data_IF_397275019120
#
_entry.id   IF_397275019120
#
_cell.length_a   1.000
_cell.length_b   1.000
_cell.length_c   1.000
_cell.angle_alpha   90.00
_cell.angle_beta   90.00
_cell.angle_gamma   90.00
#
_symmetry.space_group_name_H-M   'P 1'
#
loop_
_entity.id
_entity.type
_entity.pdbx_description
1 polymer ?
#
# COMPACT_ATOMS: atom_id res chain seq x y z
N UNK A 1 -0.78 -12.27 1.50
CA UNK A 1 0.46 -11.42 1.98
C UNK A 1 -0.29 -9.78 2.57
N UNK A 2 0.91 -9.91 3.82
CA UNK A 2 0.16 -8.65 4.70
C UNK A 2 1.10 -7.55 3.88
N UNK A 3 -0.43 -6.23 3.38
CA UNK A 3 -0.41 -5.33 3.31
C UNK A 3 0.51 -4.31 3.41
N UNK A 4 1.24 -4.02 4.40
CA UNK A 4 1.85 -3.48 5.49
C UNK A 4 3.09 -3.16 5.56
N UNK A 5 3.83 -4.53 5.34
CA UNK A 5 5.60 -4.42 4.75
C UNK A 5 5.66 -5.48 3.72
N UNK A 6 5.47 -5.32 2.79
CA UNK A 6 6.03 -6.01 1.66
C UNK A 6 7.61 -6.73 2.46
N UNK A 7 8.41 -6.63 0.85
CA UNK A 7 10.18 -6.95 1.16
C UNK A 7 11.14 -6.22 1.69
N UNK A 8 10.15 -5.19 2.73
CA UNK A 8 11.05 -3.85 3.46
C UNK A 8 12.14 -4.52 4.34
N UNK A 9 13.13 -3.75 4.53
CA UNK A 9 14.33 -3.83 5.68
C UNK A 9 13.38 -4.39 7.33
N UNK A 10 12.16 -4.09 7.66
CA UNK A 10 11.40 -4.62 8.46
C UNK A 10 10.66 -5.64 8.91
N UNK A 11 10.51 -6.22 7.35
CA UNK A 11 9.85 -7.22 6.63
C UNK A 11 10.33 -8.68 7.73
N UNK A 12 9.22 -9.62 7.99
CA UNK A 12 9.91 -10.99 7.94
C UNK A 12 10.35 -11.60 6.92
N UNK A 13 9.61 -11.40 5.53
CA UNK A 13 10.68 -11.22 4.47
C UNK A 13 11.20 -10.50 3.65
N UNK A 14 12.70 -9.91 4.11
CA UNK A 14 13.15 -8.81 3.83
C UNK A 14 14.07 -9.35 2.04
N UNK A 15 14.10 -8.09 1.27
CA UNK A 15 14.63 -8.24 0.13
C UNK A 15 16.19 -8.54 0.54
N UNK A 16 16.82 -7.48 1.38
CA UNK A 16 17.87 -7.55 1.53
C UNK A 16 18.41 -8.12 3.03
N UNK A 17 19.95 -7.76 3.51
CA UNK A 17 20.30 -8.21 4.77
C UNK A 17 20.87 -7.04 5.38
N UNK A 18 20.88 -7.19 7.01
CA UNK A 18 21.87 -6.18 7.49
C UNK A 18 23.50 -6.56 7.85
N UNK A 19 23.62 -5.49 7.74
CA UNK A 19 25.14 -5.86 7.96
C UNK A 19 25.66 -4.91 8.87
N UNK A 20 26.42 -5.24 10.03
CA UNK A 20 26.31 -6.33 10.69
C UNK A 20 25.19 -7.07 10.70
N UNK A 21 24.60 -8.43 10.92
CA UNK A 21 23.55 -9.17 11.09
C UNK A 21 22.92 -8.87 12.27
N UNK A 22 21.74 -8.39 12.41
CA UNK A 22 20.57 -8.01 13.54
C UNK A 22 19.99 -9.26 13.66
N UNK A 23 20.59 -9.74 15.51
CA UNK A 23 19.13 -10.90 15.72
C UNK A 23 18.44 -10.62 16.75
N UNK A 24 17.26 -11.21 16.78
CA UNK A 24 16.28 -10.91 17.76
C UNK A 24 15.02 -10.04 17.28
N UNK A 25 13.92 -9.20 17.51
CA UNK A 25 12.73 -8.65 17.19
C UNK A 25 13.35 -6.96 16.83
N UNK A 26 13.54 -6.44 15.92
CA UNK A 26 13.55 -5.30 15.42
C UNK A 26 12.49 -4.11 15.73
N UNK A 27 12.63 -2.65 16.25
CA UNK A 27 11.50 -1.60 16.40
C UNK A 27 12.25 -0.83 15.78
N UNK A 28 11.19 0.10 15.14
CA UNK A 28 12.51 1.33 14.93
C UNK A 28 11.20 2.00 15.24
N UNK A 29 11.53 3.37 16.28
CA UNK A 29 10.94 4.37 17.25
C UNK A 29 11.47 5.71 16.85
N UNK A 30 10.70 6.48 15.92
CA UNK A 30 11.17 8.23 15.23
C UNK A 30 10.26 8.86 16.29
N UNK A 31 10.54 9.84 16.38
CA UNK A 31 9.91 11.32 16.26
C UNK A 31 9.14 11.63 14.98
N UNK A 32 7.63 11.89 15.49
CA UNK A 32 7.18 12.38 14.04
C UNK A 32 6.22 13.85 14.20
N UNK A 33 6.95 14.71 14.00
CA UNK A 33 6.68 16.04 14.45
C UNK A 33 5.68 16.82 13.44
N UNK A 34 3.87 15.49 13.03
CA UNK A 34 3.12 15.91 12.72
C UNK A 34 2.33 15.86 13.81
N UNK A 35 1.06 17.00 13.68
CA UNK A 35 0.18 16.43 14.27
C UNK A 35 -1.37 16.06 14.01
N UNK A 36 -1.04 14.78 15.13
CA UNK A 36 -2.12 13.71 15.12
C UNK A 36 -3.18 14.15 15.88
N UNK A 37 -4.35 14.16 15.65
CA UNK A 37 -5.59 14.05 15.93
C UNK A 37 -6.47 12.34 16.39
N UNK A 38 -7.17 12.30 17.31
CA UNK A 38 -8.17 10.96 17.24
C UNK A 38 -9.73 11.56 18.07
N UNK A 39 -10.72 11.28 16.81
CA UNK A 39 -11.90 11.15 17.28
C UNK A 39 -13.01 9.82 17.41
N UNK A 40 -13.27 10.16 19.20
CA UNK A 40 -14.49 9.52 19.60
C UNK A 40 -15.50 10.04 20.01
N UNK A 41 -16.74 9.37 19.44
CA UNK A 41 -17.92 9.79 19.96
C UNK A 41 -17.85 11.26 19.56
N UNK A 42 -17.90 11.68 18.79
CA UNK A 42 -17.65 13.37 18.40
C UNK A 42 -17.10 14.27 18.99
N UNK A 43 -16.16 13.55 19.67
CA UNK A 43 -15.07 14.49 20.50
C UNK A 43 -13.64 14.06 20.49
N UNK A 44 -12.79 14.99 20.16
CA UNK A 44 -11.29 14.93 20.20
C UNK A 44 -10.42 14.26 21.31
N UNK A 45 -10.01 13.10 21.41
CA UNK A 45 -9.66 12.39 23.02
C UNK A 45 -8.37 12.30 22.51
N UNK A 46 -7.53 12.65 21.63
CA UNK A 46 -5.97 13.02 21.32
C UNK A 46 -5.52 14.08 20.18
N UNK A 47 -4.96 15.13 20.53
CA UNK A 47 -4.78 15.98 19.73
C UNK A 47 -3.17 16.81 20.63
N UNK A 48 -2.17 16.63 19.53
CA UNK A 48 -0.99 16.68 19.65
C UNK A 48 0.44 16.40 18.74
N UNK A 49 1.54 17.51 19.02
CA UNK A 49 2.53 16.96 17.96
C UNK A 49 3.49 16.20 18.52
N UNK A 50 3.32 15.81 19.80
CA UNK A 50 4.48 15.13 20.40
C UNK A 50 4.36 13.48 20.19
N UNK A 51 4.39 12.97 18.86
CA UNK A 51 3.95 11.91 18.24
C UNK A 51 5.57 10.95 18.28
N UNK A 52 5.26 9.57 18.59
CA UNK A 52 6.62 8.92 17.73
C UNK A 52 5.77 7.84 17.16
N UNK A 53 6.61 7.97 15.87
CA UNK A 53 6.39 6.73 14.48
C UNK A 53 6.53 5.05 15.41
N UNK A 54 6.08 4.40 15.73
CA UNK A 54 6.94 2.78 15.95
C UNK A 54 6.34 2.27 14.39
N UNK A 55 7.59 1.33 13.93
CA UNK A 55 7.53 0.33 13.51
C UNK A 55 8.31 -0.83 13.88
N UNK A 56 7.35 -1.85 13.70
CA UNK A 56 7.46 -3.08 14.53
C UNK A 56 7.87 -4.61 13.07
N UNK A 57 8.78 -5.36 12.94
CA UNK A 57 9.00 -6.49 12.44
C UNK A 57 6.96 -7.20 12.09
N UNK A 58 7.10 -6.67 11.17
CA UNK A 58 5.83 -8.15 10.90
C UNK A 58 4.28 -7.44 11.16
N UNK A 59 4.67 -6.14 11.48
CA UNK A 59 3.24 -5.51 12.21
C UNK A 59 3.08 -4.10 11.34
N UNK A 60 1.78 -3.46 11.10
CA UNK A 60 1.70 -2.13 10.25
C UNK A 60 2.22 -1.06 11.29
N UNK A 61 2.53 -0.13 10.84
CA UNK A 61 2.94 1.40 12.00
C UNK A 61 1.92 1.86 12.64
N UNK A 62 2.28 2.07 13.82
CA UNK A 62 1.04 2.57 14.82
C UNK A 62 1.74 3.93 15.27
N UNK A 63 1.05 4.83 15.97
CA UNK A 63 1.38 5.83 16.66
C UNK A 63 1.79 5.55 18.07
N UNK A 64 2.48 6.54 18.60
CA UNK A 64 2.51 6.02 20.07
C UNK A 64 2.82 8.03 20.65
N UNK A 65 1.76 8.14 21.69
CA UNK A 65 1.78 9.50 22.37
C UNK A 65 2.08 8.92 24.15
N UNK A 66 2.23 10.40 24.40
CA UNK A 66 2.64 10.75 25.82
C UNK A 66 1.30 10.15 26.40
N UNK A 67 1.52 9.92 27.73
CA UNK A 67 0.32 9.22 28.95
C UNK A 67 -0.69 10.06 28.69
N UNK A 68 -0.15 11.11 28.97
CA UNK A 68 -0.93 12.62 29.69
C UNK A 68 -1.85 13.01 28.25
N UNK A 69 -1.40 13.00 27.09
CA UNK A 69 -2.35 13.16 25.91
C UNK A 69 -3.43 12.03 25.99
N UNK A 70 -3.45 11.09 26.08
CA UNK A 70 -4.57 10.17 26.16
C UNK A 70 -6.00 10.43 26.78
N UNK A 71 -7.07 10.81 26.45
CA UNK A 71 -8.07 11.01 27.40
C UNK A 71 -8.81 9.70 27.14
N UNK A 72 -9.06 8.63 28.36
CA UNK A 72 -10.25 7.98 28.32
C UNK A 72 -10.33 6.67 27.32
N UNK A 73 -8.84 6.76 26.68
CA UNK A 73 -8.77 5.73 25.78
C UNK A 73 -8.15 4.67 26.49
N UNK A 74 -8.13 3.13 26.39
CA UNK A 74 -7.28 1.90 26.49
C UNK A 74 -5.89 2.21 25.93
N UNK A 75 -5.09 1.84 26.45
CA UNK A 75 -3.55 2.18 25.78
C UNK A 75 -2.73 0.60 26.58
N UNK A 76 -1.60 0.72 25.61
CA UNK A 76 -0.66 -0.27 26.25
C UNK A 76 0.48 0.73 26.53
N UNK A 77 1.43 0.54 27.60
CA UNK A 77 2.72 1.54 27.56
C UNK A 77 3.77 1.21 26.20
N UNK A 78 4.63 1.49 25.93
CA UNK A 78 5.42 1.19 24.91
C UNK A 78 6.26 1.17 25.34
N UNK A 79 7.53 -0.09 25.64
CA UNK A 79 8.65 -0.64 26.45
C UNK A 79 9.81 0.48 25.89
N UNK A 80 9.56 0.27 24.72
CA UNK A 80 10.55 1.23 24.02
C UNK A 80 10.92 2.71 23.78
N UNK A 81 9.92 3.60 24.48
CA UNK A 81 9.73 4.38 24.81
C UNK A 81 9.03 5.01 26.23
N UNK A 82 10.11 5.22 27.46
CA UNK A 82 9.18 4.99 29.01
C UNK A 82 8.29 6.54 28.98
N UNK A 83 7.22 6.19 29.56
CA UNK A 83 6.20 7.69 29.60
C UNK A 83 5.49 7.79 27.88
N UNK A 84 5.83 7.09 27.06
CA UNK A 84 4.47 7.09 25.74
C UNK A 84 3.56 5.60 25.89
N UNK A 85 2.62 5.65 25.03
CA UNK A 85 1.68 4.65 25.23
C UNK A 85 1.17 4.64 24.18
N UNK A 86 0.71 3.04 23.39
CA UNK A 86 -0.06 2.87 21.83
C UNK A 86 -1.24 2.84 22.39
N UNK A 87 -2.19 3.44 21.74
CA UNK A 87 -3.55 3.24 21.46
C UNK A 87 -4.02 2.30 20.20
N UNK A 88 -4.86 1.68 19.94
CA UNK A 88 -4.93 0.37 19.07
C UNK A 88 -6.16 0.88 18.26
N UNK A 89 -5.80 0.90 16.81
CA UNK A 89 -6.24 1.73 15.84
C UNK A 89 -8.05 1.74 15.84
N UNK A 90 -8.91 1.23 16.56
CA UNK A 90 -9.74 0.45 16.66
C UNK A 90 -10.62 1.27 17.62
N UNK A 91 -9.79 1.98 18.56
CA UNK A 91 -10.18 2.73 19.87
C UNK A 91 -10.67 4.04 19.76
N UNK A 92 -10.95 4.26 18.62
CA UNK A 92 -11.32 5.71 18.09
C UNK A 92 -12.39 5.35 16.66
N UNK A 93 -13.18 6.43 16.38
CA UNK A 93 -13.77 6.73 15.26
C UNK A 93 -12.92 7.09 13.91
N UNK A 94 -12.44 8.02 14.22
CA UNK A 94 -11.39 8.82 13.03
C UNK A 94 -10.11 8.96 13.83
N UNK A 95 -8.95 9.03 12.80
CA UNK A 95 -7.63 9.48 12.88
C UNK A 95 -7.36 10.71 11.79
N UNK A 96 -6.47 11.80 12.24
CA UNK A 96 -6.43 12.81 11.45
C UNK A 96 -5.16 12.75 11.74
N UNK A 97 -3.97 13.18 10.28
CA UNK A 97 -2.61 13.75 10.13
C UNK A 97 -2.81 14.70 9.82
N UNK A 98 -2.07 15.98 9.87
CA UNK A 98 -2.31 17.41 9.25
C UNK A 98 -3.53 17.20 8.71
N UNK A 99 -4.65 17.31 9.27
CA UNK A 99 -5.85 17.40 8.52
C UNK A 99 -6.64 16.44 7.79
N UNK A 100 -5.92 15.35 7.07
CA UNK A 100 -5.58 14.51 6.25
C UNK A 100 -6.48 13.13 7.08
N UNK A 101 -7.63 12.51 7.00
CA UNK A 101 -8.51 11.68 7.55
C UNK A 101 -7.33 10.65 7.08
N UNK A 102 -7.41 9.66 7.94
CA UNK A 102 -6.41 8.20 7.45
C UNK A 102 -7.23 7.02 8.07
N UNK A 103 -7.00 6.16 7.23
CA UNK A 103 -7.31 4.98 7.27
C UNK A 103 -6.64 3.49 7.43
N UNK A 104 -6.88 2.28 8.48
CA UNK A 104 -6.74 1.12 8.63
C UNK A 104 -4.91 1.39 9.38
N UNK A 105 -4.33 2.53 9.09
CA UNK A 105 -2.77 2.35 9.85
C UNK A 105 -1.97 3.84 9.76
N UNK A 106 -0.86 4.32 10.32
CA UNK A 106 -0.08 5.86 9.82
C UNK A 106 0.13 5.28 8.55
N UNK A 107 0.15 6.71 8.03
CA UNK A 107 1.40 6.03 6.04
C UNK A 107 2.88 6.48 7.02
N UNK A 108 3.00 5.37 6.06
CA UNK A 108 5.04 5.56 6.24
C UNK A 108 5.62 6.29 5.33
N UNK A 109 6.80 7.43 6.05
CA UNK A 109 6.83 8.32 5.81
C UNK A 109 8.33 7.91 4.62
N UNK A 110 8.75 7.19 4.87
CA UNK A 110 9.74 6.27 3.88
C UNK A 110 8.80 5.73 2.45
N UNK A 111 7.98 5.83 2.30
CA UNK A 111 6.85 4.62 1.29
C UNK A 111 7.24 6.03 0.33
N UNK A 112 7.65 5.48 -1.14
CA UNK A 112 7.22 5.85 -2.41
C UNK A 112 7.06 5.43 -3.18
N UNK A 113 6.59 6.01 -4.29
CA UNK A 113 5.82 5.78 -5.52
C UNK A 113 6.03 6.10 -6.56
N UNK A 114 6.98 5.63 -7.16
CA UNK A 114 7.31 5.69 -8.91
C UNK A 114 7.30 5.00 -9.74
N UNK A 115 6.39 6.24 -10.70
CA UNK A 115 5.70 5.72 -11.75
C UNK A 115 6.63 6.48 -12.71
N UNK A 116 6.84 5.27 -13.94
CA UNK A 116 8.03 5.74 -15.02
C UNK A 116 7.26 5.07 -16.38
N UNK A 117 6.99 5.97 -17.14
CA UNK A 117 6.96 5.21 -18.82
C UNK A 117 7.91 4.22 -19.24
N UNK A 118 7.48 3.44 -19.97
CA UNK A 118 8.42 2.43 -19.91
C UNK A 118 7.43 1.75 -21.91
N UNK A 119 8.85 0.57 -22.19
CA UNK A 119 8.73 0.01 -23.53
C UNK A 119 8.54 -1.66 -22.60
N UNK A 120 7.99 -2.01 -21.46
CA UNK A 120 8.35 -3.43 -20.77
C UNK A 120 6.87 -4.05 -21.58
N UNK A 121 6.81 -5.01 -21.88
CA UNK A 121 5.47 -5.22 -22.52
C UNK A 121 4.80 -6.23 -21.71
N UNK A 122 3.27 -6.03 -21.44
CA UNK A 122 2.13 -6.22 -21.00
C UNK A 122 1.39 -7.29 -22.07
N UNK A 123 0.73 -8.32 -21.67
CA UNK A 123 0.09 -9.51 -22.58
C UNK A 123 -0.65 -10.08 -21.26
N UNK A 124 -2.30 -9.95 -21.56
CA UNK A 124 -3.07 -10.44 -20.64
C UNK A 124 -4.42 -11.51 -21.35
N UNK A 125 -4.96 -12.37 -21.29
CA UNK A 125 -5.58 -13.04 -21.83
C UNK A 125 -6.52 -13.72 -21.40
N UNK A 126 -7.44 -14.18 -21.80
CA UNK A 126 -8.90 -14.48 -21.22
C UNK A 126 -9.68 -15.74 -22.05
N UNK A 127 -9.50 -16.56 -21.94
CA UNK A 127 -10.31 -17.82 -23.06
C UNK A 127 -9.83 -17.48 -24.15
N UNK A 128 -8.55 -17.23 -24.53
CA UNK A 128 -8.10 -17.13 -25.84
C UNK A 128 -7.67 -15.72 -26.43
N UNK A 129 -8.48 -14.78 -25.96
CA UNK A 129 -8.94 -13.49 -26.81
C UNK A 129 -7.75 -12.88 -25.71
N UNK A 130 -7.07 -11.50 -26.20
CA UNK A 130 -6.49 -10.66 -25.49
C UNK A 130 -6.84 -9.66 -25.05
N UNK A 131 -6.80 -8.91 -23.59
CA UNK A 131 -7.56 -8.36 -23.46
C UNK A 131 -6.53 -6.77 -23.49
N UNK A 132 -5.42 -6.94 -23.42
CA UNK A 132 -4.59 -6.35 -23.40
C UNK A 132 -3.03 -7.06 -24.09
N UNK A 133 -2.17 -6.54 -25.23
CA UNK A 133 -1.12 -6.74 -25.66
C UNK A 133 -0.33 -5.54 -26.23
N UNK A 134 0.27 -5.17 -25.78
CA UNK A 134 1.02 -3.88 -25.90
C UNK A 134 2.64 -3.35 -25.06
N UNK A 135 3.59 -2.79 -25.13
CA UNK A 135 4.55 -1.93 -24.55
C UNK A 135 4.33 -0.71 -24.47
N UNK A 136 3.39 -0.02 -24.82
CA UNK A 136 3.48 1.26 -24.36
C UNK A 136 2.64 1.29 -22.97
N UNK A 137 3.41 1.17 -21.78
CA UNK A 137 3.15 0.91 -20.28
C UNK A 137 3.73 1.72 -19.62
N UNK A 138 3.53 1.84 -18.39
CA UNK A 138 3.80 2.74 -16.91
C UNK A 138 4.32 1.67 -16.19
N UNK A 139 5.56 1.46 -15.45
CA UNK A 139 5.75 0.47 -14.59
C UNK A 139 5.94 1.84 -13.48
N UNK A 140 5.09 0.50 -11.97
CA UNK A 140 4.87 1.69 -10.60
C UNK A 140 5.79 0.94 -10.53
N UNK A 141 6.77 0.99 -9.36
CA UNK A 141 7.39 0.99 -7.91
C UNK A 141 7.50 1.53 -7.20
N UNK A 142 6.62 0.56 -6.18
CA UNK A 142 6.30 1.01 -4.71
C UNK A 142 6.89 0.23 -3.65
N UNK A 143 7.38 1.58 -2.48
CA UNK A 143 8.32 0.49 -1.57
C UNK A 143 7.71 -0.72 -1.17
N UNK A 144 8.75 -1.58 -1.20
CA UNK A 144 8.94 -2.95 -0.58
C UNK A 144 7.80 -4.08 -1.34
N UNK A 145 7.27 -3.53 -2.73
CA UNK A 145 6.37 -4.29 -3.31
C UNK A 145 7.05 -4.62 -4.69
N UNK A 146 6.73 -5.73 -4.95
CA UNK A 146 6.83 -6.19 -6.49
C UNK A 146 6.48 -5.37 -7.49
N UNK A 147 7.48 -4.52 -8.78
CA UNK A 147 6.59 -3.44 -9.50
C UNK A 147 5.62 -3.96 -10.66
N UNK A 148 4.58 -3.11 -10.86
CA UNK A 148 3.40 -3.72 -11.13
C UNK A 148 3.23 -2.62 -12.86
N UNK A 149 3.26 -3.14 -13.98
CA UNK A 149 2.70 -2.14 -15.00
C UNK A 149 1.13 -1.77 -15.48
N UNK A 150 0.84 -0.77 -15.92
CA UNK A 150 -0.12 -0.59 -15.95
C UNK A 150 -0.47 0.57 -17.44
N UNK A 151 -1.29 0.15 -17.50
CA UNK A 151 -1.77 0.90 -19.24
C UNK A 151 -2.50 1.62 -19.88
N UNK A 152 -3.13 2.60 -20.44
CA UNK A 152 -4.06 3.44 -20.77
C UNK A 152 -5.05 2.56 -21.40
N UNK A 153 -6.32 2.88 -21.02
CA UNK A 153 -7.73 2.16 -21.38
C UNK A 153 -7.91 1.95 -22.87
N UNK A 154 -6.78 3.08 -23.54
CA UNK A 154 -6.98 2.59 -25.43
C UNK A 154 -6.04 1.56 -25.45
N UNK A 155 -5.21 0.92 -25.03
CA UNK A 155 -4.46 -0.58 -25.04
C UNK A 155 -5.30 -1.65 -24.59
N UNK A 156 -6.77 -1.70 -23.72
CA UNK A 156 -7.38 -2.44 -23.09
C UNK A 156 -8.74 -2.80 -23.70
N UNK A 157 -9.43 -3.84 -23.85
CA UNK A 157 -10.46 -4.68 -24.64
C UNK A 157 -11.23 -3.95 -23.32
N UNK A 158 -11.75 -2.68 -23.12
CA UNK A 158 -12.46 -2.40 -22.06
C UNK A 158 -14.00 -2.67 -22.16
N UNK A 159 -13.83 -3.00 -23.60
CA UNK A 159 -15.86 -3.86 -23.72
C UNK A 159 -15.77 -5.17 -23.55
N UNK A 160 -14.91 -5.78 -22.94
CA UNK A 160 -15.00 -7.08 -22.43
C UNK A 160 -14.69 -6.76 -20.93
N UNK A 161 -14.49 -6.04 -20.33
CA UNK A 161 -14.16 -5.21 -18.78
C UNK A 161 -16.16 -5.07 -18.44
N UNK A 162 -16.43 -5.33 -17.57
CA UNK A 162 -17.74 -5.14 -16.15
C UNK A 162 -17.05 -4.37 -15.49
N UNK A 163 -17.70 -3.01 -14.97
CA UNK A 163 -17.27 -2.46 -13.85
C UNK A 163 -17.82 -3.53 -12.21
N UNK A 164 -17.29 -3.86 -11.47
CA UNK A 164 -17.32 -4.21 -10.44
C UNK A 164 -17.64 -3.54 -9.55
N UNK A 165 -18.55 -4.05 -8.08
CA UNK A 165 -18.69 -3.02 -6.78
C UNK A 165 -17.67 -3.65 -5.92
N UNK A 166 -16.25 -3.86 -6.36
CA UNK A 166 -15.51 -4.39 -5.47
C UNK A 166 -14.34 -2.75 -5.23
N UNK A 167 -14.22 -2.30 -4.15
CA UNK A 167 -12.87 -1.35 -3.71
C UNK A 167 -12.00 -1.48 -2.73
N UNK A 168 -10.97 -1.43 -2.91
CA UNK A 168 -10.18 -1.53 -2.07
C UNK A 168 -9.06 -0.49 -1.64
N UNK A 169 -8.98 0.68 -0.37
CA UNK A 169 -8.17 1.05 -0.15
C UNK A 169 -6.97 1.48 -0.27
N UNK A 170 -6.08 2.35 -0.45
CA UNK A 170 -4.48 1.85 -0.19
C UNK A 170 -3.79 3.36 0.53
N UNK A 171 -3.00 3.93 1.48
CA UNK A 171 -2.88 4.76 2.08
C UNK A 171 -1.95 5.64 1.26
N UNK A 172 -1.19 5.29 0.40
CA UNK A 172 -0.55 6.08 -0.73
C UNK A 172 -1.34 5.83 -2.39
N UNK A 173 -2.29 5.25 -2.41
CA UNK A 173 -2.87 5.40 -4.11
C UNK A 173 -4.53 5.87 -4.00
N UNK A 174 -4.91 5.73 -2.68
CA UNK A 174 -6.54 6.44 -2.82
C UNK A 174 -7.32 4.91 -2.61
N UNK A 175 -8.23 4.86 -3.30
CA UNK A 175 -9.31 3.95 -3.77
C UNK A 175 -9.22 3.34 -4.88
N UNK A 176 -8.45 1.92 -4.96
CA UNK A 176 -9.02 1.37 -6.23
C UNK A 176 -10.36 0.85 -6.72
N UNK A 177 -10.53 0.74 -7.88
CA UNK A 177 -11.87 0.05 -8.56
C UNK A 177 -11.63 -1.43 -9.18
N UNK A 178 -12.49 -1.93 -9.68
CA UNK A 178 -12.11 -2.97 -10.13
C UNK A 178 -13.42 -3.79 -11.09
N UNK A 179 -12.53 -4.17 -12.23
CA UNK A 179 -13.33 -4.58 -13.39
C UNK A 179 -13.18 -6.04 -13.20
N UNK A 180 -14.22 -6.78 -13.74
CA UNK A 180 -14.23 -8.64 -13.84
C UNK A 180 -13.99 -8.48 -15.51
N UNK A 181 -13.36 -9.31 -16.28
CA UNK A 181 -13.16 -10.07 -17.45
C UNK A 181 -14.30 -11.07 -17.71
N UNK A 182 -14.86 -10.72 -19.06
CA UNK A 182 -16.46 -11.13 -19.57
C UNK A 182 -15.63 -11.72 -20.53
N UNK A 183 -15.45 -12.80 -21.26
CA UNK A 183 -15.23 -13.28 -22.31
C UNK A 183 -16.13 -14.47 -23.10
N UNK A 184 -16.97 -14.47 -23.58
CA UNK A 184 -18.34 -15.59 -23.74
C UNK A 184 -18.67 -16.00 -22.50
N UNK A 185 -18.69 -17.12 -22.19
CA UNK A 185 -19.47 -17.65 -20.57
C UNK A 185 -18.27 -17.57 -19.44
N UNK A 186 -16.87 -17.22 -20.05
CA UNK A 186 -15.93 -16.89 -18.81
C UNK A 186 -15.97 -15.48 -18.43
N UNK A 187 -15.74 -15.93 -17.10
CA UNK A 187 -15.86 -14.71 -16.13
C UNK A 187 -14.68 -15.01 -15.10
N UNK A 188 -13.69 -13.93 -15.05
CA UNK A 188 -12.53 -13.51 -14.58
C UNK A 188 -13.16 -12.14 -13.45
N UNK A 189 -13.28 -12.66 -12.02
CA UNK A 189 -14.15 -11.47 -11.31
C UNK A 189 -12.93 -10.85 -10.97
N UNK A 190 -12.82 -9.06 -10.88
CA UNK A 190 -11.92 -8.17 -10.09
C UNK A 190 -10.47 -8.62 -11.16
N UNK A 191 -10.63 -9.08 -11.97
CA UNK A 191 -8.81 -9.32 -12.60
C UNK A 191 -7.93 -8.07 -13.42
N UNK A 192 -9.07 -6.74 -13.40
CA UNK A 192 -8.32 -5.36 -13.71
C UNK A 192 -8.51 -4.68 -12.52
N UNK A 193 -7.81 -3.43 -12.12
CA UNK A 193 -8.20 -2.63 -11.42
C UNK A 193 -7.54 -1.33 -12.02
N UNK A 194 -7.68 -0.29 -11.57
CA UNK A 194 -7.36 1.29 -11.68
C UNK A 194 -7.96 2.06 -10.95
N UNK A 195 -6.64 3.24 -10.39
CA UNK A 195 -7.44 4.38 -9.40
C UNK A 195 -7.80 5.65 -10.39
N UNK A 196 -8.78 5.65 -10.01
CA UNK A 196 -9.58 6.85 -11.23
C UNK A 196 -9.31 8.52 -10.57
N UNK A 197 -9.42 8.58 -9.03
CA UNK A 197 -8.65 9.47 -8.67
C UNK A 197 -8.13 9.28 -7.58
N UNK A 198 -6.41 8.80 -8.18
CA UNK A 198 -5.70 8.42 -6.67
C UNK A 198 -5.07 9.84 -6.42
N UNK A 199 -4.43 9.23 -4.97
CA UNK A 199 -3.87 10.35 -4.19
C UNK A 199 -2.43 11.04 -5.39
N UNK A 200 -2.45 12.68 -4.79
CA UNK A 200 -1.41 13.57 -5.79
C UNK A 200 -0.12 12.44 -6.08
N UNK A 201 0.78 11.44 -4.88
CA UNK A 201 1.74 11.13 -5.49
C UNK A 201 1.36 9.89 -6.38
N UNK A 202 0.83 9.61 -6.50
CA UNK A 202 0.24 8.64 -7.49
C UNK A 202 -0.85 9.05 -8.79
N UNK A 203 -0.65 10.47 -8.84
CA UNK A 203 -1.38 11.10 -10.38
C UNK A 203 -1.14 10.32 -11.74
N UNK A 204 0.38 10.06 -11.72
CA UNK A 204 0.82 9.48 -12.74
C UNK A 204 -0.23 8.13 -13.35
N UNK A 205 -0.63 7.58 -12.89
CA UNK A 205 -1.68 6.28 -13.25
C UNK A 205 -2.87 6.31 -13.32
N UNK A 206 -3.34 8.02 -12.67
CA UNK A 206 -4.97 7.89 -13.05
C UNK A 206 -5.81 7.73 -13.92
N UNK A 207 -6.21 6.90 -13.57
CA UNK A 207 -7.38 6.10 -14.98
C UNK A 207 -6.34 5.31 -15.74
N UNK A 208 -5.28 4.72 -15.67
CA UNK A 208 -4.57 3.81 -16.07
C UNK A 208 -5.24 2.21 -15.08
N UNK A 209 -5.12 1.10 -16.22
CA UNK A 209 -5.26 -0.21 -15.81
C UNK A 209 -3.95 -0.89 -15.61
N UNK A 210 -4.28 -1.62 -14.43
CA UNK A 210 -3.50 -2.76 -14.22
C UNK A 210 -4.06 -4.53 -13.92
N UNK A 211 -3.57 -4.97 -14.15
CA UNK A 211 -3.92 -6.41 -13.89
C UNK A 211 -3.40 -7.53 -13.00
N UNK A 212 -4.44 -8.63 -12.38
CA UNK A 212 -3.60 -9.60 -11.79
C UNK A 212 -3.87 -10.86 -12.43
N UNK A 213 -2.30 -11.10 -13.15
CA UNK A 213 -1.74 -11.89 -13.47
C UNK A 213 -1.76 -13.04 -13.10
N UNK A 214 -2.00 -13.89 -11.92
CA UNK A 214 -1.63 -15.11 -11.38
C UNK A 214 -3.44 -15.77 -11.58
N UNK A 215 -4.19 -15.17 -12.25
CA UNK A 215 -5.67 -15.26 -12.42
C UNK A 215 -6.48 -15.19 -13.96
N UNK A 216 -5.00 -14.81 -14.86
CA UNK A 216 -5.37 -15.32 -16.09
C UNK A 216 -3.79 -15.44 -16.90
N UNK A 217 -4.07 -16.00 -18.44
CA UNK A 217 -2.57 -16.32 -18.89
C UNK A 217 -2.42 -14.93 -19.58
N UNK A 218 -1.07 -14.51 -19.97
CA UNK A 218 0.07 -13.65 -20.23
C UNK A 218 1.15 -13.37 -18.97
N UNK A 219 1.61 -12.17 -19.33
CA UNK A 219 2.78 -11.79 -18.73
C UNK A 219 2.86 -10.44 -18.25
N UNK A 220 3.47 -9.97 -17.64
CA UNK A 220 4.53 -8.77 -17.48
C UNK A 220 5.49 -8.95 -17.61
N UNK A 221 6.41 -8.08 -18.51
CA UNK A 221 8.03 -7.98 -18.63
C UNK A 221 8.52 -7.09 -16.94
N UNK A 222 8.41 -8.03 -16.43
CA UNK A 222 9.00 -7.04 -15.26
C UNK A 222 10.62 -7.14 -15.02
N UNK A 223 11.36 -6.08 -13.77
CA UNK A 223 12.34 -5.96 -13.61
C UNK A 223 12.64 -6.77 -13.05
N UNK A 224 13.74 -8.63 -12.80
CA UNK A 224 13.68 -9.07 -12.01
C UNK A 224 14.91 -8.61 -11.23
N UNK A 225 14.99 -8.84 -9.73
CA UNK A 225 15.85 -8.54 -8.75
C UNK A 225 17.29 -9.34 -8.97
N UNK A 226 18.11 -8.77 -8.87
CA UNK A 226 19.52 -9.54 -8.86
C UNK A 226 19.44 -9.99 -7.88
N UNK A 227 19.57 -11.72 -8.02
CA UNK A 227 20.14 -12.51 -6.85
C UNK A 227 21.29 -12.63 -6.00
N UNK A 228 21.81 -12.83 -5.22
CA UNK A 228 22.59 -12.52 -4.34
C UNK A 228 23.70 -12.95 -5.95
N UNK A 229 24.74 -11.72 -5.69
CA UNK A 229 26.00 -12.91 -6.29
C UNK A 229 26.68 -13.70 -5.19
N UNK A 230 27.28 -14.72 -5.08
CA UNK A 230 27.83 -15.40 -4.32
C UNK A 230 29.23 -14.33 -3.98
N UNK A 231 29.49 -13.81 -2.61
CA UNK A 231 30.98 -13.08 -2.19
C UNK A 231 31.85 -14.07 -2.47
#
# INVERSE_FOLDING_TARGET
>A
MSLVAGDGPLSTERAGWFAPEITGALVYVEPHPRRVQAIRAQRCVIDTEEVLLVHRQGEPLSYAFREDAVRGLPYRALPEAPGFVQVAWDAVDTWFEEGRQLVHYPPNPYHRIDCRPTRRALRVEVAGMALVDTDDTVILFETALAPRLYVTANHVRTDLLQASTTSTYCNYKGYASYWSAVVGDTVIPDLAWAYLDPLPESAAISGLFSFDLSRAAGFAELPKPAGRLPL
#
